data_IF_425132428839
#
_entry.id   IF_425132428839
#
_cell.length_a   1.000
_cell.length_b   1.000
_cell.length_c   1.000
_cell.angle_alpha   90.00
_cell.angle_beta   90.00
_cell.angle_gamma   90.00
#
_symmetry.space_group_name_H-M   'P 1'
#
loop_
_entity.id
_entity.type
_entity.pdbx_description
1 polymer ?
#
# COMPACT_ATOMS: atom_id res chain seq x y z
N UNK A 1 -11.55 9.94 -15.16
CA UNK A 1 -13.39 10.35 -15.39
C UNK A 1 -13.49 9.87 -16.99
N UNK A 2 -14.46 9.33 -17.32
CA UNK A 2 -14.66 9.52 -18.86
C UNK A 2 -15.49 10.08 -19.63
N UNK A 3 -16.84 10.01 -18.67
CA UNK A 3 -17.75 11.45 -19.16
C UNK A 3 -17.85 12.94 -18.48
N UNK A 4 -16.60 12.72 -17.37
CA UNK A 4 -16.23 14.45 -17.32
C UNK A 4 -16.21 15.59 -18.49
N UNK A 5 -16.52 16.96 -18.02
CA UNK A 5 -16.27 18.09 -19.65
C UNK A 5 -14.60 18.03 -19.58
N UNK A 6 -14.24 17.66 -20.69
CA UNK A 6 -12.82 17.36 -21.06
C UNK A 6 -12.43 16.12 -20.55
N UNK A 7 -12.91 15.19 -20.53
CA UNK A 7 -12.93 14.08 -20.08
C UNK A 7 -12.37 13.07 -21.65
N UNK A 8 -12.35 12.17 -21.51
CA UNK A 8 -11.80 10.97 -22.72
C UNK A 8 -13.05 11.09 -23.66
N UNK A 9 -14.03 10.81 -23.05
CA UNK A 9 -15.31 10.84 -24.24
C UNK A 9 -15.42 12.10 -24.93
N UNK A 10 -15.18 13.40 -23.92
CA UNK A 10 -15.78 14.23 -24.73
C UNK A 10 -14.41 14.94 -25.77
N UNK A 11 -13.13 14.50 -25.49
CA UNK A 11 -12.21 14.48 -26.69
C UNK A 11 -12.27 13.56 -27.80
N UNK A 12 -12.78 12.48 -27.61
CA UNK A 12 -13.09 11.70 -28.61
C UNK A 12 -14.23 11.82 -29.07
N UNK A 13 -14.94 12.96 -29.41
CA UNK A 13 -15.77 13.63 -29.92
C UNK A 13 -15.29 14.63 -30.54
N UNK A 14 -14.56 15.28 -30.53
CA UNK A 14 -13.79 16.34 -30.93
C UNK A 14 -12.88 15.74 -31.96
N UNK A 15 -12.35 14.54 -31.77
CA UNK A 15 -11.14 13.13 -33.02
C UNK A 15 -12.37 13.12 -33.86
N UNK A 16 -12.90 12.01 -33.63
CA UNK A 16 -13.78 10.90 -33.97
C UNK A 16 -15.01 11.57 -34.70
N UNK A 17 -15.33 12.09 -34.60
CA UNK A 17 -16.83 13.08 -35.06
C UNK A 17 -16.84 13.40 -36.68
N UNK A 18 -15.22 13.99 -36.56
CA UNK A 18 -14.49 14.50 -38.50
C UNK A 18 -14.05 12.82 -38.93
N UNK A 19 -14.14 12.08 -38.75
CA UNK A 19 -13.78 10.85 -39.51
C UNK A 19 -15.00 10.25 -40.12
N UNK A 20 -15.07 10.21 -41.62
CA UNK A 20 -16.30 9.98 -42.09
C UNK A 20 -16.83 8.41 -41.97
N UNK A 21 -18.22 8.33 -41.58
CA UNK A 21 -18.79 7.00 -41.18
C UNK A 21 -18.47 6.63 -39.96
N UNK A 22 -18.03 7.24 -38.96
CA UNK A 22 -18.05 6.90 -37.62
C UNK A 22 -19.06 7.44 -37.01
N UNK A 23 -19.99 6.71 -36.17
CA UNK A 23 -21.22 6.51 -34.99
C UNK A 23 -20.72 6.62 -34.08
N UNK A 24 -21.27 7.54 -32.89
CA UNK A 24 -20.87 7.46 -31.46
C UNK A 24 -21.99 7.22 -31.09
N UNK A 25 -21.97 6.02 -29.91
CA UNK A 25 -22.95 5.43 -28.57
C UNK A 25 -22.69 5.65 -27.60
N UNK A 26 -23.44 6.90 -26.93
CA UNK A 26 -23.06 7.49 -25.61
C UNK A 26 -23.05 6.81 -24.59
N UNK A 27 -24.50 6.31 -24.25
CA UNK A 27 -25.16 5.28 -23.83
C UNK A 27 -23.77 4.37 -22.96
N UNK A 28 -23.28 3.62 -24.18
CA UNK A 28 -22.22 2.56 -23.80
C UNK A 28 -21.09 2.92 -24.26
N UNK A 29 -20.15 4.24 -24.29
CA UNK A 29 -19.08 4.25 -24.25
C UNK A 29 -18.58 3.62 -25.88
N UNK A 30 -19.31 3.99 -26.66
CA UNK A 30 -19.00 3.24 -27.89
C UNK A 30 -18.76 3.76 -29.32
N UNK A 31 -17.67 3.35 -29.69
CA UNK A 31 -17.60 4.20 -31.44
C UNK A 31 -17.37 3.00 -32.70
N UNK A 32 -18.71 3.53 -33.50
CA UNK A 32 -18.45 2.37 -34.37
C UNK A 32 -17.61 3.40 -35.83
N UNK A 33 -16.83 2.46 -36.63
CA UNK A 33 -16.16 2.91 -37.80
C UNK A 33 -17.02 1.97 -38.60
N UNK A 34 -16.91 2.92 -40.52
CA UNK A 34 -16.97 2.19 -41.24
C UNK A 34 -16.15 0.99 -41.81
N UNK A 35 -14.63 1.20 -41.46
CA UNK A 35 -14.30 0.13 -41.21
C UNK A 35 -14.36 -1.28 -40.58
N UNK A 36 -15.61 -1.18 -39.77
CA UNK A 36 -16.04 -2.44 -38.34
C UNK A 36 -15.02 -2.61 -37.65
N UNK A 37 -14.37 -1.38 -37.29
CA UNK A 37 -13.54 -1.16 -36.05
C UNK A 37 -14.41 -0.50 -35.11
N UNK A 38 -14.21 -1.43 -33.65
CA UNK A 38 -15.28 -0.92 -32.58
C UNK A 38 -14.08 -0.56 -31.24
N UNK A 39 -14.57 0.59 -31.27
CA UNK A 39 -13.38 1.39 -29.80
C UNK A 39 -14.73 1.55 -28.76
N UNK A 40 -14.37 1.23 -27.31
CA UNK A 40 -14.91 0.78 -26.77
C UNK A 40 -14.29 2.10 -24.87
N UNK A 41 -14.88 2.72 -24.36
CA UNK A 41 -14.37 3.45 -23.32
C UNK A 41 -14.50 2.73 -22.01
N UNK A 42 -14.05 2.23 -20.88
CA UNK A 42 -14.65 1.14 -19.83
C UNK A 42 -13.76 1.75 -18.54
N UNK A 43 -14.65 2.22 -17.31
CA UNK A 43 -13.41 1.80 -16.31
C UNK A 43 -13.51 0.90 -15.40
N UNK A 44 -12.27 0.43 -14.82
CA UNK A 44 -12.05 -0.10 -13.91
C UNK A 44 -11.75 0.07 -12.47
N UNK A 45 -12.70 0.75 -11.71
CA UNK A 45 -12.51 1.61 -10.30
C UNK A 45 -11.28 0.54 -9.31
N UNK A 46 -12.34 -0.73 -9.11
CA UNK A 46 -11.89 -1.52 -8.16
C UNK A 46 -11.24 -2.49 -8.64
N UNK A 47 -10.28 -3.47 -7.82
CA UNK A 47 -9.82 -4.69 -8.34
C UNK A 47 -10.73 -5.86 -8.70
N UNK A 48 -11.73 -6.05 -7.90
CA UNK A 48 -12.60 -7.17 -8.37
C UNK A 48 -13.03 -6.84 -10.15
N UNK A 49 -13.06 -5.46 -10.55
CA UNK A 49 -13.41 -5.00 -11.24
C UNK A 49 -13.33 -5.53 -13.34
N UNK A 50 -11.68 -6.01 -12.69
CA UNK A 50 -11.18 -6.39 -13.88
C UNK A 50 -12.00 -7.98 -14.07
N UNK A 51 -12.94 -8.51 -13.38
CA UNK A 51 -13.43 -9.87 -14.24
C UNK A 51 -14.45 -9.49 -14.40
N UNK A 52 -15.00 -8.34 -14.91
CA UNK A 52 -16.11 -7.88 -16.05
C UNK A 52 -15.46 -8.00 -17.19
N UNK A 53 -13.98 -8.34 -17.01
CA UNK A 53 -13.27 -8.56 -18.63
C UNK A 53 -12.74 -10.13 -18.41
N UNK A 54 -13.46 -11.04 -17.70
CA UNK A 54 -13.96 -12.22 -18.11
C UNK A 54 -14.20 -12.45 -19.59
N UNK A 55 -13.33 -13.41 -20.70
CA UNK A 55 -13.60 -13.83 -21.86
C UNK A 55 -13.74 -12.92 -22.72
N UNK A 56 -13.17 -11.67 -22.20
CA UNK A 56 -13.33 -10.82 -23.31
C UNK A 56 -11.45 -11.03 -24.54
N UNK A 57 -11.80 -10.64 -25.76
CA UNK A 57 -10.96 -10.54 -26.49
C UNK A 57 -10.57 -9.58 -27.42
N UNK A 58 -9.59 -8.57 -26.94
CA UNK A 58 -9.29 -7.40 -27.14
C UNK A 58 -7.75 -6.84 -27.70
N UNK A 59 -7.71 -6.54 -29.21
CA UNK A 59 -6.53 -6.58 -29.80
C UNK A 59 -5.68 -5.42 -29.42
N UNK A 60 -6.41 -4.21 -29.25
CA UNK A 60 -6.28 -3.07 -28.97
C UNK A 60 -6.61 -2.50 -27.60
N UNK A 61 -5.56 -2.38 -26.60
CA UNK A 61 -5.85 -1.83 -25.06
C UNK A 61 -4.76 -0.82 -24.58
N UNK A 62 -5.43 0.17 -24.37
CA UNK A 62 -4.97 1.72 -24.24
C UNK A 62 -5.64 1.98 -22.41
N UNK A 63 -4.53 2.03 -21.71
CA UNK A 63 -4.72 2.52 -20.29
C UNK A 63 -4.33 4.13 -20.60
N UNK A 64 -5.20 5.12 -19.91
CA UNK A 64 -4.98 6.57 -19.73
C UNK A 64 -4.96 6.20 -17.45
N UNK A 65 -4.17 6.94 -17.26
CA UNK A 65 -3.37 7.00 -16.25
C UNK A 65 -3.33 6.03 -15.35
N UNK A 66 -2.32 5.05 -15.68
CA UNK A 66 -1.78 3.55 -15.45
C UNK A 66 -1.27 3.74 -14.13
N UNK A 67 -0.90 4.56 -13.32
CA UNK A 67 -0.33 4.89 -12.28
C UNK A 67 -1.13 4.20 -11.15
N UNK A 68 -2.48 4.41 -11.52
CA UNK A 68 -3.69 4.87 -10.41
C UNK A 68 -3.99 2.93 -10.78
N UNK A 69 -3.86 2.23 -11.73
CA UNK A 69 -4.31 0.49 -11.65
C UNK A 69 -3.22 -0.32 -10.82
N UNK A 70 -3.51 -1.03 -9.96
CA UNK A 70 -3.11 -2.08 -9.69
C UNK A 70 -1.72 -3.04 -10.72
N UNK A 71 -1.14 -3.64 -10.46
CA UNK A 71 -0.21 -4.43 -11.30
C UNK A 71 -0.96 -5.47 -11.57
N UNK A 72 -1.45 -6.30 -10.68
CA UNK A 72 -2.87 -7.66 -11.24
C UNK A 72 -4.14 -7.50 -11.64
N UNK A 73 -4.81 -5.84 -12.10
CA UNK A 73 -5.89 -4.50 -13.23
C UNK A 73 -4.19 -5.39 -14.51
N UNK A 74 -3.89 -4.48 -14.46
CA UNK A 74 -2.78 -4.31 -15.78
C UNK A 74 -2.81 -6.14 -16.53
N UNK A 75 -2.09 -7.07 -15.64
CA UNK A 75 -1.48 -8.36 -16.25
C UNK A 75 -3.15 -9.50 -16.63
N UNK A 76 -4.10 -8.96 -15.75
CA UNK A 76 -4.81 -9.43 -16.15
C UNK A 76 -5.31 -9.10 -17.30
N UNK A 77 -6.01 -7.46 -17.85
CA UNK A 77 -6.38 -6.91 -18.87
C UNK A 77 -4.94 -7.55 -19.86
N UNK A 78 -3.95 -7.99 -20.01
CA UNK A 78 -2.57 -8.59 -20.96
C UNK A 78 -3.34 -9.59 -20.88
N UNK A 79 -4.04 -10.56 -20.29
CA UNK A 79 -4.26 -11.63 -20.38
C UNK A 79 -5.37 -11.88 -21.25
N UNK A 80 -6.33 -10.76 -21.41
CA UNK A 80 -7.42 -10.49 -22.83
C UNK A 80 -6.90 -9.59 -23.82
N UNK A 81 -5.55 -9.67 -23.82
CA UNK A 81 -4.81 -8.81 -25.29
C UNK A 81 -4.68 -10.55 -25.93
N UNK A 82 -5.71 -10.17 -27.44
CA UNK A 82 -5.83 -11.63 -28.20
C UNK A 82 -6.80 -11.14 -28.76
N UNK A 83 -6.40 -11.83 -30.35
CA UNK A 83 -7.00 -11.61 -31.55
C UNK A 83 -7.28 -13.07 -32.39
N UNK A 84 -8.51 -12.68 -32.96
CA UNK A 84 -9.13 -13.97 -34.10
C UNK A 84 -9.17 -13.36 -35.07
N UNK A 85 -9.10 -12.03 -35.17
CA UNK A 85 -9.04 -11.00 -36.75
C UNK A 85 -8.10 -10.85 -37.19
N UNK A 86 -6.78 -11.39 -36.94
CA UNK A 86 -5.27 -10.94 -37.11
C UNK A 86 -4.92 -10.14 -36.88
N UNK A 87 -4.90 -9.01 -36.50
CA UNK A 87 -4.39 -7.77 -35.59
C UNK A 87 -3.46 -8.25 -34.63
N UNK A 88 -2.16 -7.70 -34.41
CA UNK A 88 -1.62 -8.07 -33.27
C UNK A 88 -1.53 -7.31 -32.36
N UNK A 89 -2.18 -8.20 -31.20
CA UNK A 89 -2.21 -8.02 -29.46
C UNK A 89 -1.38 -6.56 -29.54
N UNK A 90 -1.79 -5.51 -28.77
CA UNK A 90 -1.06 -4.29 -28.50
C UNK A 90 -1.25 -3.42 -27.28
N UNK A 91 -0.72 -3.23 -26.48
CA UNK A 91 -1.16 -2.48 -25.25
C UNK A 91 -0.45 -1.21 -25.25
N UNK A 92 -1.02 0.04 -25.08
CA UNK A 92 -0.48 1.49 -24.60
C UNK A 92 -0.62 1.87 -23.14
N UNK A 93 -0.12 3.11 -22.74
CA UNK A 93 -0.69 3.53 -21.78
C UNK A 93 0.28 5.03 -21.47
N UNK A 94 -0.17 5.96 -21.01
CA UNK A 94 -0.16 6.90 -20.19
C UNK A 94 -0.70 7.17 -18.64
N UNK A 95 0.24 7.91 -18.32
CA UNK A 95 0.26 8.19 -16.41
C UNK A 95 1.00 9.42 -16.83
N UNK A 96 0.99 10.13 -15.53
CA UNK A 96 1.72 10.91 -14.83
C UNK A 96 3.14 10.00 -14.07
N UNK A 97 4.25 10.47 -13.51
CA UNK A 97 5.04 9.87 -12.77
C UNK A 97 4.73 9.67 -11.34
N UNK A 98 4.25 8.31 -10.46
CA UNK A 98 4.18 8.03 -9.41
C UNK A 98 4.98 7.36 -8.86
N UNK A 99 6.13 7.92 -7.51
CA UNK A 99 6.90 6.81 -7.43
C UNK A 99 6.72 5.62 -6.79
N UNK A 100 5.23 6.03 -5.71
CA UNK A 100 4.72 4.75 -5.40
C UNK A 100 3.60 3.80 -5.91
N UNK A 101 3.64 3.90 -7.12
CA UNK A 101 3.06 2.77 -7.68
C UNK A 101 4.35 1.87 -8.21
N UNK A 102 3.74 0.96 -8.58
CA UNK A 102 4.08 -0.72 -9.18
C UNK A 102 4.93 -0.14 -10.67
N UNK A 103 4.14 1.18 -11.23
CA UNK A 103 4.89 1.11 -13.13
C UNK A 103 6.17 1.93 -12.54
N UNK A 104 6.49 2.41 -11.42
CA UNK A 104 7.93 2.93 -11.54
C UNK A 104 9.11 2.10 -10.71
N UNK A 105 8.22 1.02 -10.51
CA UNK A 105 9.26 -0.65 -10.80
C UNK A 105 9.91 -1.15 -11.71
N UNK A 106 8.03 -0.86 -12.66
CA UNK A 106 8.41 -1.61 -14.51
C UNK A 106 9.46 -0.87 -14.98
N UNK A 107 9.13 0.51 -14.77
CA UNK A 107 9.91 1.68 -15.96
C UNK A 107 11.27 1.94 -15.43
N UNK A 108 11.76 1.05 -14.26
CA UNK A 108 13.35 1.39 -13.60
C UNK A 108 14.33 2.10 -14.33
N UNK A 109 13.99 1.13 -15.00
CA UNK A 109 15.80 1.27 -16.26
C UNK A 109 15.98 2.17 -17.33
N UNK A 110 14.38 2.72 -17.71
CA UNK A 110 14.59 4.10 -18.39
C UNK A 110 14.83 4.96 -17.23
N UNK A 111 14.71 5.27 -16.19
CA UNK A 111 14.92 6.16 -15.50
C UNK A 111 15.98 6.08 -14.56
N UNK A 112 16.70 7.22 -14.31
CA UNK A 112 18.36 7.79 -13.57
C UNK A 112 18.11 7.06 -11.74
N UNK A 113 18.80 6.04 -11.94
CA UNK A 113 18.20 5.57 -10.15
C UNK A 113 20.01 5.69 -9.29
N UNK A 114 20.98 6.71 -9.90
CA UNK A 114 22.13 6.82 -9.07
C UNK A 114 21.39 7.99 -8.10
N UNK A 115 21.10 8.01 -7.23
CA UNK A 115 21.17 9.32 -5.90
C UNK A 115 21.76 10.25 -6.31
N UNK A 116 23.13 10.04 -6.51
CA UNK A 116 24.21 11.13 -6.59
C UNK A 116 24.14 11.85 -7.81
N UNK A 117 23.37 11.26 -9.18
CA UNK A 117 23.32 11.84 -10.42
C UNK A 117 21.80 12.89 -10.08
N UNK A 118 22.70 14.49 -10.83
CA UNK A 118 21.32 15.40 -10.93
C UNK A 118 20.30 15.29 -11.58
N UNK A 119 20.59 14.00 -12.46
CA UNK A 119 19.33 13.51 -12.93
C UNK A 119 18.78 12.33 -12.49
N UNK A 120 18.87 12.44 -11.20
CA UNK A 120 17.86 11.12 -10.37
C UNK A 120 16.42 11.14 -10.31
N UNK A 121 15.89 10.01 -11.46
CA UNK A 121 14.70 10.01 -11.09
C UNK A 121 13.48 10.54 -12.53
N UNK A 122 15.04 11.20 -13.59
CA UNK A 122 14.13 11.70 -14.39
C UNK A 122 14.42 10.38 -15.80
N UNK A 123 13.82 10.41 -16.64
CA UNK A 123 13.52 9.78 -17.35
C UNK A 123 15.73 10.11 -18.75
N UNK A 124 16.23 8.61 -18.66
CA UNK A 124 17.53 8.80 -19.25
C UNK A 124 17.64 9.09 -20.55
N UNK A 125 17.73 10.41 -21.36
CA UNK A 125 17.61 10.32 -23.02
C UNK A 125 17.86 9.28 -23.68
N UNK A 126 18.75 8.99 -23.57
CA UNK A 126 19.24 7.86 -24.71
C UNK A 126 18.29 6.60 -24.38
N UNK A 127 17.74 6.03 -23.13
CA UNK A 127 16.79 4.70 -23.34
C UNK A 127 15.64 4.76 -24.00
N UNK A 128 15.42 6.30 -23.96
CA UNK A 128 13.99 6.26 -23.94
C UNK A 128 13.49 5.97 -25.80
N UNK A 129 12.33 4.90 -25.66
CA UNK A 129 11.94 4.41 -27.17
C UNK A 129 12.74 3.13 -26.85
N UNK A 130 13.67 2.66 -26.43
CA UNK A 130 14.75 1.75 -26.36
C UNK A 130 13.56 0.50 -25.98
N UNK A 131 13.35 -0.44 -26.66
CA UNK A 131 12.96 -1.65 -26.38
C UNK A 131 13.78 -2.48 -25.54
N UNK A 132 12.88 -3.19 -24.25
CA UNK A 132 13.46 -3.79 -23.37
C UNK A 132 12.10 -5.52 -23.46
N UNK A 133 12.97 -6.64 -23.63
CA UNK A 133 12.21 -8.04 -23.15
C UNK A 133 12.12 -8.58 -21.70
N UNK A 134 10.86 -8.96 -21.64
CA UNK A 134 10.48 -9.74 -20.35
C UNK A 134 9.94 -10.79 -20.64
N UNK A 135 9.98 -11.71 -19.80
CA UNK A 135 8.84 -12.77 -19.12
C UNK A 135 8.77 -12.96 -17.75
N UNK A 136 7.60 -13.43 -17.52
CA UNK A 136 6.94 -13.92 -16.11
C UNK A 136 7.04 -15.17 -15.54
N UNK A 137 7.64 -15.85 -14.82
CA UNK A 137 7.97 -16.69 -14.11
C UNK A 137 8.19 -16.42 -12.52
N UNK A 138 6.98 -17.54 -12.04
CA UNK A 138 6.64 -17.62 -10.59
C UNK A 138 6.49 -15.90 -9.91
N UNK A 139 5.53 -14.99 -11.01
CA UNK A 139 5.61 -13.91 -10.14
C UNK A 139 6.39 -12.57 -10.70
N UNK A 140 7.50 -13.16 -10.66
CA UNK A 140 8.37 -11.99 -10.95
C UNK A 140 8.79 -12.06 -12.51
N UNK A 141 9.23 -10.50 -12.94
CA UNK A 141 9.81 -10.06 -14.24
C UNK A 141 10.82 -10.42 -14.35
N UNK A 142 11.28 -11.31 -15.49
CA UNK A 142 12.93 -11.51 -15.80
C UNK A 142 12.88 -10.99 -17.12
N UNK A 143 14.19 -9.81 -17.24
CA UNK A 143 13.93 -8.72 -17.76
C UNK A 143 15.71 -9.11 -18.99
N UNK A 144 15.70 -8.58 -20.14
CA UNK A 144 16.49 -8.54 -21.00
C UNK A 144 16.81 -7.90 -22.46
N UNK A 145 18.04 -7.42 -22.98
CA UNK A 145 18.16 -6.17 -24.00
C UNK A 145 17.52 -7.06 -25.04
N UNK A 146 17.82 -8.35 -25.25
CA UNK A 146 16.72 -9.04 -26.00
C UNK A 146 16.07 -10.33 -25.45
N UNK A 147 14.76 -10.63 -26.89
CA UNK A 147 14.16 -11.94 -26.95
C UNK A 147 15.24 -12.95 -25.97
N UNK A 148 16.11 -12.96 -26.87
CA UNK A 148 17.24 -14.47 -26.54
C UNK A 148 17.86 -14.41 -25.78
N UNK A 149 18.08 -13.31 -24.63
CA UNK A 149 19.01 -12.99 -23.54
C UNK A 149 17.89 -13.35 -22.35
N UNK A 150 16.09 -13.01 -22.76
CA UNK A 150 15.60 -13.20 -22.03
C UNK A 150 15.31 -15.29 -21.90
N UNK A 151 15.35 -15.21 -23.31
CA UNK A 151 15.34 -17.10 -23.73
C UNK A 151 16.22 -17.64 -22.57
N UNK A 152 17.66 -17.07 -22.94
CA UNK A 152 18.44 -17.93 -21.73
C UNK A 152 18.37 -18.28 -20.69
N UNK A 153 17.91 -17.30 -20.12
CA UNK A 153 17.73 -16.57 -18.49
C UNK A 153 16.12 -17.72 -17.85
N UNK A 154 15.23 -18.09 -18.83
CA UNK A 154 14.24 -18.54 -18.81
C UNK A 154 14.40 -20.46 -19.92
N UNK A 155 15.28 -21.27 -20.03
CA UNK A 155 15.44 -21.83 -21.09
C UNK A 155 14.70 -22.71 -20.83
N UNK A 156 14.81 -23.68 -19.33
CA UNK A 156 13.57 -24.97 -19.34
C UNK A 156 12.20 -24.38 -19.64
N UNK A 157 11.98 -22.88 -18.83
CA UNK A 157 10.45 -23.29 -18.94
C UNK A 157 9.88 -22.90 -20.31
N UNK A 158 10.54 -22.21 -20.90
CA UNK A 158 10.10 -21.80 -22.19
C UNK A 158 10.10 -23.06 -22.91
N UNK A 159 11.40 -23.69 -23.16
CA UNK A 159 11.18 -24.94 -24.25
C UNK A 159 10.03 -25.85 -23.67
N UNK A 160 9.93 -25.69 -22.27
CA UNK A 160 8.84 -27.08 -21.53
C UNK A 160 6.94 -26.60 -22.45
N UNK A 161 7.06 -25.05 -22.23
CA UNK A 161 5.82 -24.15 -23.05
C UNK A 161 5.93 -24.86 -24.44
N UNK A 162 6.76 -24.39 -25.12
CA UNK A 162 7.01 -24.85 -26.72
C UNK A 162 6.65 -26.58 -26.96
N UNK A 163 7.39 -27.50 -26.05
CA UNK A 163 7.12 -28.68 -26.48
C UNK A 163 5.66 -29.45 -25.66
N UNK A 164 4.77 -28.41 -24.97
CA UNK A 164 3.81 -28.83 -24.97
C UNK A 164 2.66 -27.86 -26.12
N UNK A 165 3.27 -27.01 -26.67
CA UNK A 165 2.31 -26.36 -27.69
C UNK A 165 2.53 -27.25 -29.13
N UNK A 166 3.29 -28.29 -28.82
CA UNK A 166 3.63 -29.18 -30.51
C UNK A 166 3.95 -28.46 -31.36
N UNK A 167 4.60 -27.58 -31.33
CA UNK A 167 5.38 -26.85 -32.46
C UNK A 167 4.60 -25.50 -32.57
N UNK A 168 3.72 -25.37 -32.15
CA UNK A 168 2.68 -24.74 -32.69
C UNK A 168 3.26 -22.61 -32.15
N UNK A 169 4.18 -22.85 -31.48
CA UNK A 169 4.40 -21.13 -30.75
C UNK A 169 6.13 -21.43 -30.58
N UNK A 170 6.73 -19.68 -31.14
CA UNK A 170 7.97 -19.94 -30.75
C UNK A 170 8.36 -19.33 -29.51
N UNK A 171 10.03 -19.17 -29.39
CA UNK A 171 10.20 -18.54 -28.01
C UNK A 171 10.00 -16.88 -28.64
N UNK A 172 9.48 -16.51 -29.49
CA UNK A 172 8.67 -14.87 -29.45
C UNK A 172 7.81 -14.61 -29.44
N UNK A 173 7.00 -15.90 -29.38
CA UNK A 173 5.10 -15.48 -28.33
C UNK A 173 5.07 -15.31 -27.17
N UNK A 174 6.22 -16.15 -26.42
CA UNK A 174 6.14 -16.21 -25.07
C UNK A 174 6.74 -15.43 -24.11
N UNK A 175 7.54 -14.48 -25.16
CA UNK A 175 8.58 -13.12 -24.78
C UNK A 175 7.82 -11.60 -24.82
N UNK A 176 7.67 -10.69 -23.91
CA UNK A 176 7.07 -9.66 -24.30
C UNK A 176 8.07 -8.29 -24.50
N UNK A 177 7.78 -7.20 -25.18
CA UNK A 177 8.55 -6.47 -25.72
C UNK A 177 7.75 -4.90 -25.16
N UNK A 178 8.45 -3.97 -24.30
CA UNK A 178 8.43 -3.22 -23.28
C UNK A 178 9.14 -1.88 -23.84
N UNK A 179 8.26 -0.72 -24.01
CA UNK A 179 9.23 0.80 -23.86
C UNK A 179 8.71 1.45 -23.48
N UNK A 180 9.71 2.32 -22.75
CA UNK A 180 9.40 3.97 -22.14
C UNK A 180 9.66 5.19 -23.07
N UNK A 181 8.50 6.09 -22.92
CA UNK A 181 8.82 7.57 -23.78
C UNK A 181 8.46 8.46 -22.43
N UNK A 182 9.17 9.55 -21.95
CA UNK A 182 8.83 10.70 -21.11
C UNK A 182 8.54 11.49 -21.76
N UNK A 183 7.06 12.26 -21.31
CA UNK A 183 6.37 13.21 -22.08
C UNK A 183 7.01 14.81 -20.97
N UNK A 184 7.30 15.80 -22.03
CA UNK A 184 7.19 17.25 -21.57
C UNK A 184 6.48 17.92 -22.06
N UNK A 185 6.16 18.52 -20.99
CA UNK A 185 4.92 19.87 -21.36
C UNK A 185 5.11 20.67 -22.68
N UNK A 186 6.75 20.83 -22.19
CA UNK A 186 7.28 21.62 -23.16
C UNK A 186 7.37 20.80 -24.70
N UNK A 187 6.73 19.61 -24.76
CA UNK A 187 6.81 19.29 -26.28
C UNK A 187 5.09 19.33 -26.97
N UNK A 188 4.49 19.54 -25.93
CA UNK A 188 3.04 19.68 -26.16
C UNK A 188 2.85 21.18 -26.64
N UNK A 189 3.52 21.68 -27.89
CA UNK A 189 3.28 22.83 -28.73
C UNK A 189 2.27 23.39 -28.79
N UNK A 190 1.28 22.75 -28.75
CA UNK A 190 -0.10 23.00 -29.08
C UNK A 190 -1.03 23.29 -27.85
N UNK A 191 -0.64 22.52 -26.97
CA UNK A 191 -1.17 23.05 -25.29
C UNK A 191 -0.55 24.59 -25.25
N UNK A 192 0.35 24.70 -25.03
CA UNK A 192 1.14 25.96 -25.11
C UNK A 192 0.52 26.90 -26.07
N UNK A 193 0.54 26.89 -27.25
CA UNK A 193 -0.07 27.73 -27.79
C UNK A 193 -1.32 28.02 -27.26
N UNK A 194 -2.16 27.52 -27.06
CA UNK A 194 -3.74 27.82 -26.51
C UNK A 194 -3.95 28.20 -25.34
N UNK A 195 -3.15 28.04 -24.37
CA UNK A 195 -2.99 27.66 -22.89
C UNK A 195 -1.63 28.07 -22.62
N UNK A 196 -0.86 29.24 -22.72
CA UNK A 196 0.74 29.49 -22.25
C UNK A 196 0.41 29.75 -20.56
N UNK A 197 -0.63 30.27 -20.28
CA UNK A 197 -0.95 30.05 -18.97
C UNK A 197 -0.98 29.01 -17.46
N UNK A 198 -0.82 27.49 -18.27
CA UNK A 198 -0.79 26.17 -17.85
C UNK A 198 0.61 26.34 -16.96
N UNK A 199 1.72 26.31 -17.69
CA UNK A 199 3.24 26.70 -17.56
C UNK A 199 3.07 27.75 -15.81
N UNK A 200 2.47 28.40 -16.17
CA UNK A 200 2.45 29.11 -14.22
C UNK A 200 1.89 28.68 -13.57
N UNK A 201 1.01 27.79 -13.83
CA UNK A 201 0.15 26.74 -12.67
C UNK A 201 1.30 25.81 -12.41
N UNK A 202 1.89 24.75 -13.21
CA UNK A 202 2.75 23.91 -12.93
C UNK A 202 3.89 24.83 -12.14
N UNK A 203 4.05 25.74 -12.98
CA UNK A 203 5.45 26.40 -11.49
C UNK A 203 4.97 26.61 -10.13
N UNK A 204 3.46 26.85 -9.45
CA UNK A 204 3.34 27.39 -8.60
C UNK A 204 2.92 26.21 -7.74
N UNK A 205 2.95 25.25 -8.04
CA UNK A 205 2.95 23.80 -7.20
C UNK A 205 4.57 23.61 -6.09
N UNK A 206 3.99 23.14 -5.17
CA UNK A 206 5.56 22.75 -4.19
C UNK A 206 6.06 22.41 -5.15
N UNK A 207 7.54 22.39 -4.56
CA UNK A 207 8.99 22.08 -5.15
C UNK A 207 9.12 20.56 -5.63
N UNK A 208 8.29 19.64 -4.65
CA UNK A 208 8.39 18.19 -4.61
C UNK A 208 7.34 17.42 -6.29
N UNK A 209 5.60 18.43 -5.69
CA UNK A 209 4.92 18.59 -7.18
C UNK A 209 5.09 18.86 -8.02
N UNK A 210 6.24 19.80 -8.29
CA UNK A 210 7.08 20.39 -9.58
C UNK A 210 7.58 19.73 -10.29
N UNK A 211 8.29 19.14 -9.18
CA UNK A 211 9.51 18.06 -9.73
C UNK A 211 8.84 17.04 -10.51
N UNK A 212 7.98 16.16 -9.88
CA UNK A 212 7.37 15.18 -10.19
C UNK A 212 6.35 15.51 -11.63
N UNK A 213 5.27 16.25 -11.62
CA UNK A 213 4.36 17.23 -12.62
C UNK A 213 4.72 17.48 -13.68
N UNK A 214 5.63 18.91 -13.20
CA UNK A 214 6.20 19.68 -14.27
C UNK A 214 7.54 19.10 -14.96
N UNK A 215 8.10 18.30 -13.88
CA UNK A 215 9.59 18.01 -14.38
C UNK A 215 9.71 16.34 -14.58
N UNK A 216 8.52 15.71 -14.57
CA UNK A 216 8.44 14.47 -15.11
C UNK A 216 9.24 13.24 -14.09
N UNK A 217 9.58 13.88 -12.75
CA UNK A 217 10.31 13.01 -11.81
C UNK A 217 9.56 11.73 -11.40
N UNK A 218 9.91 10.06 -11.09
CA UNK A 218 9.85 9.14 -10.74
C UNK A 218 9.86 8.83 -9.62
N UNK A 219 10.94 9.92 -9.03
CA UNK A 219 11.57 9.10 -7.28
C UNK A 219 11.33 10.49 -6.88
N UNK A 220 10.98 11.28 -7.09
CA UNK A 220 10.20 12.38 -5.90
C UNK A 220 8.80 11.87 -5.61
N UNK A 221 8.82 11.57 -4.31
CA UNK A 221 7.93 10.81 -3.58
C UNK A 221 6.99 12.42 -2.72
N UNK A 222 6.05 12.59 -3.06
CA UNK A 222 4.95 13.60 -2.47
C UNK A 222 5.38 13.48 -0.83
N UNK A 223 6.79 13.51 -0.67
CA UNK A 223 6.95 13.73 1.17
C UNK A 223 5.97 14.15 1.91
N UNK A 224 4.81 14.50 1.90
CA UNK A 224 3.41 15.53 2.58
C UNK A 224 2.83 14.15 3.32
N UNK A 225 2.62 12.82 2.42
CA UNK A 225 1.24 12.36 2.97
C UNK A 225 2.15 10.90 3.14
N UNK A 226 2.89 10.55 3.47
CA UNK A 226 3.15 9.23 4.34
C UNK A 226 2.87 9.46 5.85
N UNK A 227 2.66 8.91 6.33
CA UNK A 227 2.67 8.95 8.11
C UNK A 227 3.35 7.78 8.45
N UNK A 228 4.47 6.93 7.61
CA UNK A 228 5.87 6.58 8.27
C UNK A 228 7.07 6.81 6.96
N UNK A 229 7.52 8.09 7.63
CA UNK A 229 8.79 7.86 6.60
C UNK A 229 9.96 6.50 6.45
N UNK A 230 10.00 6.26 5.06
CA UNK A 230 10.57 5.71 5.19
C UNK A 230 12.35 5.41 5.24
N UNK A 231 12.96 6.15 5.91
CA UNK A 231 14.19 5.86 6.98
C UNK A 231 13.97 5.25 8.46
N UNK A 232 13.11 6.62 9.04
CA UNK A 232 12.64 6.19 9.86
C UNK A 232 12.12 4.81 10.46
N UNK A 233 11.34 4.43 9.29
CA UNK A 233 10.73 3.31 9.51
C UNK A 233 11.30 2.06 9.31
N UNK A 234 12.44 2.38 8.58
CA UNK A 234 14.06 0.79 8.76
C UNK A 234 14.77 1.30 10.17
N UNK A 235 14.90 2.10 10.71
CA UNK A 235 15.12 2.27 11.56
C UNK A 235 14.88 0.97 12.65
N UNK A 236 13.97 1.07 13.08
CA UNK A 236 12.93 -0.07 13.78
C UNK A 236 13.69 -1.15 14.21
N UNK A 237 13.77 -1.53 13.07
CA UNK A 237 14.87 -2.87 12.56
C UNK A 237 15.96 -2.85 13.37
N UNK A 238 16.65 -1.82 13.61
CA UNK A 238 18.01 -1.57 14.22
C UNK A 238 18.06 -0.92 15.96
N UNK A 239 16.78 -0.36 16.32
CA UNK A 239 17.39 0.35 17.45
C UNK A 239 16.99 -0.19 18.62
N UNK A 240 18.14 -1.34 18.86
CA UNK A 240 18.26 -2.43 19.56
C UNK A 240 18.38 -1.40 21.37
N UNK A 241 18.49 -0.24 21.33
CA UNK A 241 18.65 0.79 22.28
C UNK A 241 17.31 1.07 22.75
N UNK A 242 15.68 0.93 22.30
CA UNK A 242 14.17 0.89 22.87
C UNK A 242 14.66 -0.31 23.85
N UNK A 243 13.96 0.66 25.14
CA UNK A 243 14.14 -0.27 26.62
C UNK A 243 12.88 -1.38 26.66
N UNK A 244 12.93 -2.14 27.14
CA UNK A 244 11.91 -3.56 27.70
C UNK A 244 11.26 -2.71 28.30
N UNK A 245 9.77 -3.16 28.27
CA UNK A 245 8.82 -2.32 29.37
C UNK A 245 7.50 -3.80 29.73
N UNK A 246 6.60 -3.11 29.60
CA UNK A 246 5.29 -4.09 30.75
C UNK A 246 4.83 -5.03 29.20
N UNK A 247 4.55 -5.89 29.39
CA UNK A 247 4.06 -6.89 27.99
C UNK A 247 3.05 -6.79 27.53
N UNK A 248 2.68 -6.77 26.79
CA UNK A 248 0.94 -6.24 25.73
C UNK A 248 0.92 -7.26 24.52
N UNK A 249 -0.15 -7.52 23.78
CA UNK A 249 -0.81 -8.17 22.98
C UNK A 249 -1.51 -7.31 22.14
N UNK A 250 -1.53 -6.99 20.55
CA UNK A 250 -2.32 -5.99 19.72
C UNK A 250 -2.44 -7.27 18.75
N UNK A 251 -3.53 -7.33 18.04
CA UNK A 251 -4.76 -8.27 17.11
C UNK A 251 -5.64 -7.74 16.44
N UNK A 252 -5.41 -7.95 15.32
CA UNK A 252 -6.36 -8.28 13.88
C UNK A 252 -7.25 -9.87 13.63
N UNK A 253 -8.11 -9.62 14.29
CA UNK A 253 -8.81 -10.43 14.49
C UNK A 253 -9.50 -11.40 12.72
N UNK A 254 -8.82 -11.85 12.19
CA UNK A 254 -9.99 -12.84 10.87
C UNK A 254 -10.02 -13.98 11.43
N UNK A 255 -12.34 -14.42 10.75
CA UNK A 255 -12.29 -15.85 11.11
C UNK A 255 -11.99 -16.15 9.45
N UNK A 256 -13.25 -15.57 8.81
CA UNK A 256 -14.20 -16.67 8.18
C UNK A 256 -13.65 -15.42 6.63
N UNK A 257 -12.67 -15.45 5.33
CA UNK A 257 -12.39 -14.56 4.58
C UNK A 257 -10.78 -14.71 3.99
N UNK A 258 -10.50 -14.18 3.07
CA UNK A 258 -8.90 -13.69 2.85
C UNK A 258 -7.78 -13.29 3.37
N UNK A 259 -8.70 -12.77 4.68
CA UNK A 259 -7.65 -11.93 5.35
C UNK A 259 -6.94 -12.45 6.40
N UNK A 260 -5.80 -12.44 6.65
CA UNK A 260 -4.89 -13.47 7.73
C UNK A 260 -5.13 -12.53 9.17
N UNK A 261 -5.39 -13.89 10.29
CA UNK A 261 -5.38 -13.38 11.77
C UNK A 261 -3.65 -13.51 12.10
N UNK A 262 -3.24 -11.80 12.55
CA UNK A 262 -2.38 -11.31 13.06
C UNK A 262 -2.33 -11.53 14.71
N UNK A 263 -1.56 -12.00 15.39
CA UNK A 263 -0.72 -11.37 16.86
C UNK A 263 0.70 -10.76 16.80
N UNK A 264 0.96 -9.60 17.49
CA UNK A 264 1.75 -9.36 17.96
C UNK A 264 2.03 -9.43 19.65
N UNK A 265 3.19 -9.45 19.95
CA UNK A 265 3.27 -9.77 21.58
C UNK A 265 5.03 -8.48 21.69
N UNK A 266 4.80 -7.66 22.37
CA UNK A 266 5.30 -6.83 22.72
C UNK A 266 5.57 -6.65 24.31
N UNK A 267 6.68 -6.15 24.34
CA UNK A 267 7.45 -5.76 25.45
C UNK A 267 7.93 -4.31 25.73
N UNK A 268 6.77 -2.90 26.13
CA UNK A 268 7.31 -1.66 26.04
C UNK A 268 6.82 -1.48 24.16
N UNK A 269 7.69 -0.44 23.95
CA UNK A 269 7.47 -0.51 22.17
C UNK A 269 8.48 -1.15 21.81
N UNK A 270 8.83 -2.51 22.13
CA UNK A 270 9.51 -3.55 21.19
C UNK A 270 8.98 -4.88 21.17
N UNK A 271 8.70 -5.25 19.53
CA UNK A 271 8.02 -6.48 18.83
C UNK A 271 8.77 -7.98 19.34
N UNK A 272 8.58 -8.30 20.00
CA UNK A 272 9.29 -9.11 20.55
C UNK A 272 8.91 -10.58 20.07
N UNK A 273 7.72 -10.74 19.36
CA UNK A 273 7.11 -11.74 18.93
C UNK A 273 5.99 -11.17 17.95
N UNK A 274 5.87 -12.16 16.89
CA UNK A 274 5.35 -12.01 15.97
C UNK A 274 4.17 -13.43 15.31
N UNK A 275 3.04 -13.96 15.56
CA UNK A 275 2.55 -15.31 14.60
C UNK A 275 1.30 -14.62 13.66
N UNK A 276 0.93 -15.82 12.74
CA UNK A 276 0.11 -15.13 11.45
C UNK A 276 -0.50 -16.42 11.20
N UNK A 277 -2.11 -16.37 10.81
CA UNK A 277 -2.85 -17.68 10.89
C UNK A 277 -3.32 -17.22 9.05
N UNK A 278 -3.82 -18.02 8.24
CA UNK A 278 -4.24 -17.53 6.77
C UNK A 278 -6.22 -18.19 7.33
N UNK A 279 -6.13 -19.13 7.78
CA UNK A 279 -7.77 -19.54 7.94
C UNK A 279 -7.78 -20.00 9.60
N UNK A 280 -8.27 -19.40 10.24
CA UNK A 280 -8.73 -19.64 11.57
C UNK A 280 -10.28 -19.97 12.28
N UNK A 281 -10.43 -20.94 12.75
CA UNK A 281 -11.84 -21.38 13.34
C UNK A 281 -11.32 -20.57 15.03
N UNK A 282 -12.60 -20.18 15.29
CA UNK A 282 -12.65 -19.44 16.82
C UNK A 282 -11.80 -19.69 17.77
N UNK A 283 -11.71 -20.71 18.38
CA UNK A 283 -10.83 -21.59 19.20
C UNK A 283 -9.52 -21.52 18.91
N UNK A 284 -9.37 -21.80 17.55
CA UNK A 284 -7.59 -21.14 17.11
C UNK A 284 -7.06 -20.46 17.96
N UNK A 285 -8.23 -18.89 17.54
CA UNK A 285 -8.02 -17.78 17.41
C UNK A 285 -7.49 -17.70 18.95
N UNK A 286 -8.70 -18.01 19.96
CA UNK A 286 -8.43 -17.50 21.18
C UNK A 286 -7.18 -18.35 22.04
N UNK A 287 -6.98 -19.72 21.18
CA UNK A 287 -6.10 -20.53 21.68
C UNK A 287 -4.72 -20.05 21.77
N UNK A 288 -4.70 -19.61 20.41
CA UNK A 288 -3.17 -18.59 20.08
C UNK A 288 -3.12 -17.47 21.06
N UNK A 289 -4.04 -16.24 20.96
CA UNK A 289 -3.70 -15.37 22.03
C UNK A 289 -3.32 -15.87 23.81
N UNK A 290 -4.01 -16.87 23.91
CA UNK A 290 -4.28 -17.21 25.49
C UNK A 290 -2.87 -18.04 25.26
N UNK A 291 -2.23 -19.01 24.44
CA UNK A 291 -0.66 -19.05 24.70
C UNK A 291 0.29 -18.28 24.40
N UNK A 292 0.05 -17.48 23.81
CA UNK A 292 1.02 -16.54 23.56
C UNK A 292 0.75 -15.41 24.88
N UNK A 293 -0.17 -15.03 25.53
CA UNK A 293 -0.33 -14.18 27.25
C UNK A 293 0.11 -15.02 27.79
N UNK A 294 0.10 -16.05 28.08
CA UNK A 294 0.86 -16.93 29.31
C UNK A 294 2.30 -16.98 28.70
N UNK A 295 2.66 -17.75 27.32
CA UNK A 295 4.17 -17.82 27.43
C UNK A 295 5.04 -16.47 27.58
N UNK A 296 4.35 -15.22 27.21
CA UNK A 296 4.84 -13.67 27.45
C UNK A 296 4.79 -13.32 28.89
N UNK A 297 3.88 -13.82 29.72
CA UNK A 297 3.25 -12.89 31.03
C UNK A 297 2.64 -11.63 30.20
N UNK A 298 1.71 -12.09 29.60
CA UNK A 298 0.93 -10.97 29.54
C UNK A 298 -0.77 -10.69 30.09
N UNK A 299 -0.78 -10.03 30.84
CA UNK A 299 -2.12 -9.77 31.62
C UNK A 299 -3.10 -9.52 29.99
N UNK A 300 -4.55 -10.36 30.96
CA UNK A 300 -5.68 -10.41 29.91
C UNK A 300 -6.38 -8.71 29.49
N UNK A 301 -5.69 -7.87 30.23
CA UNK A 301 -6.01 -6.37 30.38
C UNK A 301 -5.50 -5.41 29.81
N UNK A 302 -4.02 -6.25 29.08
CA UNK A 302 -2.87 -5.57 28.13
C UNK A 302 -3.35 -6.06 26.70
N UNK A 303 -4.28 -6.89 26.44
CA UNK A 303 -4.43 -7.31 25.27
C UNK A 303 -5.45 -6.47 24.63
N UNK A 304 -5.52 -5.60 23.39
CA UNK A 304 -6.80 -5.20 22.63
C UNK A 304 -6.65 -5.87 21.04
N UNK A 305 -7.95 -5.86 20.72
CA UNK A 305 -8.05 -6.64 19.21
C UNK A 305 -8.67 -5.77 18.18
N UNK A 306 -9.10 -5.95 17.31
CA UNK A 306 -9.83 -4.87 16.50
C UNK A 306 -11.56 -5.91 16.31
N UNK A 307 -12.44 -5.10 16.29
CA UNK A 307 -14.01 -5.73 16.79
C UNK A 307 -14.26 -4.92 15.43
N UNK A 308 -14.42 -4.13 14.27
CA UNK A 308 -15.09 -3.87 13.52
C UNK A 308 -15.71 -4.60 12.47
N UNK A 309 -15.25 -6.20 12.87
CA UNK A 309 -15.58 -7.08 12.34
C UNK A 309 -16.35 -8.38 12.77
N UNK A 310 -15.27 -9.53 13.01
CA UNK A 310 -15.43 -10.91 13.63
C UNK A 310 -14.84 -11.03 15.11
N UNK A 311 -14.71 -9.68 15.52
CA UNK A 311 -14.07 -9.92 16.94
C UNK A 311 -14.78 -10.18 18.34
N UNK A 312 -16.16 -9.67 18.32
CA UNK A 312 -16.79 -9.78 19.05
C UNK A 312 -16.87 -10.87 19.89
N UNK A 313 -16.44 -12.66 19.53
CA UNK A 313 -16.77 -13.37 20.43
C UNK A 313 -15.48 -13.37 21.17
N UNK A 314 -14.19 -12.70 20.90
CA UNK A 314 -13.23 -12.51 21.62
C UNK A 314 -13.25 -11.80 23.63
N UNK A 315 -13.93 -11.31 23.59
CA UNK A 315 -14.91 -10.60 24.61
C UNK A 315 -15.30 -11.93 25.49
N UNK A 316 -15.98 -12.86 25.00
CA UNK A 316 -16.49 -13.82 26.06
C UNK A 316 -15.73 -14.96 26.02
N UNK A 317 -14.31 -14.33 25.44
CA UNK A 317 -13.77 -16.23 25.75
C UNK A 317 -12.20 -15.51 26.81
N UNK A 318 -11.78 -14.44 26.69
CA UNK A 318 -10.65 -13.70 26.92
C UNK A 318 -11.16 -12.67 28.28
N UNK A 319 -11.39 -12.99 29.04
CA UNK A 319 -12.35 -12.25 30.17
C UNK A 319 -11.16 -10.72 30.32
N UNK A 320 -11.31 -9.95 30.29
CA UNK A 320 -10.58 -8.51 30.16
C UNK A 320 -10.03 -8.20 29.21
N UNK A 321 -9.97 -8.65 28.15
CA UNK A 321 -9.13 -8.23 26.82
C UNK A 321 -9.90 -7.03 26.33
N UNK A 322 -9.15 -6.10 25.39
CA UNK A 322 -10.23 -4.54 25.08
C UNK A 322 -10.28 -4.33 23.51
N UNK A 323 -11.73 -4.05 23.67
CA UNK A 323 -12.09 -3.99 22.09
C UNK A 323 -11.16 -2.61 21.24
N UNK A 324 -10.72 -2.16 19.85
CA UNK A 324 -10.35 -1.72 19.76
C UNK A 324 -11.49 -1.77 17.96
N UNK A 325 -12.12 -0.51 18.30
CA UNK A 325 -13.36 -0.23 17.20
C UNK A 325 -12.83 1.29 16.22
N UNK A 326 -12.45 1.04 15.05
CA UNK A 326 -11.63 1.56 14.07
C UNK A 326 -12.52 3.04 14.30
N UNK A 327 -13.38 2.60 13.65
CA UNK A 327 -14.59 3.82 13.41
C UNK A 327 -14.82 4.76 14.66
N UNK A 328 -14.30 4.39 16.25
CA UNK A 328 -14.83 5.17 16.99
C UNK A 328 -13.92 6.57 17.24
N UNK A 329 -14.82 7.50 18.47
CA UNK A 329 -13.75 8.88 18.48
C UNK A 329 -12.45 8.88 19.03
N UNK A 330 -11.81 9.56 18.71
CA UNK A 330 -10.42 9.60 18.77
C UNK A 330 -10.61 10.00 20.31
N UNK A 331 -9.38 9.23 21.07
CA UNK A 331 -9.59 9.25 22.21
C UNK A 331 -8.66 11.04 22.90
N UNK A 332 -9.31 11.38 24.04
CA UNK A 332 -8.68 12.43 24.45
C UNK A 332 -6.72 12.89 24.49
N UNK A 333 -6.47 13.54 24.49
CA UNK A 333 -5.23 14.22 24.38
C UNK A 333 -4.89 14.17 26.14
N UNK A 334 -3.86 13.70 26.59
CA UNK A 334 -3.73 13.29 28.09
C UNK A 334 -2.94 14.19 28.89
N UNK A 335 -2.75 15.94 28.30
CA UNK A 335 -2.27 16.59 28.53
C UNK A 335 -3.89 18.12 28.87
N UNK A 336 -4.44 18.14 27.55
CA UNK A 336 -5.76 18.61 27.53
C UNK A 336 -6.97 18.33 28.01
N UNK A 337 -7.14 17.30 28.00
CA UNK A 337 -8.58 16.57 28.25
C UNK A 337 -9.25 16.34 26.93
N UNK A 338 -8.87 16.84 25.61
CA UNK A 338 -9.95 17.17 24.99
C UNK A 338 -9.08 16.01 23.54
N UNK A 339 -9.94 15.56 22.34
CA UNK A 339 -10.63 15.07 21.75
C UNK A 339 -9.32 16.22 20.49
N UNK A 340 -8.26 15.06 20.24
CA UNK A 340 -7.37 15.85 19.04
C UNK A 340 -7.89 15.84 17.53
N UNK A 341 -7.81 16.88 16.45
CA UNK A 341 -9.09 17.06 14.95
C UNK A 341 -8.10 15.86 14.73
N UNK A 342 -8.71 14.46 14.45
CA UNK A 342 -8.76 13.15 13.96
C UNK A 342 -9.82 12.82 13.34
N UNK A 343 -10.05 12.18 12.14
CA UNK A 343 -11.91 11.89 11.70
C UNK A 343 -11.96 10.48 12.76
N UNK A 344 -11.26 9.55 13.02
CA UNK A 344 -11.38 8.22 13.91
C UNK A 344 -10.55 7.85 14.84
N UNK A 345 -10.76 6.52 15.85
CA UNK A 345 -9.47 6.17 16.31
C UNK A 345 -8.66 5.61 15.47
N UNK A 346 -8.42 5.30 14.42
CA UNK A 346 -7.78 4.31 13.74
C UNK A 346 -7.02 5.30 13.05
N UNK A 347 -7.45 6.46 12.77
CA UNK A 347 -6.36 7.73 12.24
C UNK A 347 -5.78 8.15 13.22
N UNK A 348 -6.10 8.65 14.43
CA UNK A 348 -5.24 9.01 15.80
C UNK A 348 -4.11 8.11 15.64
N UNK A 349 -4.78 6.84 16.13
CA UNK A 349 -3.22 5.99 15.98
C UNK A 349 -2.55 5.58 15.35
N UNK A 350 -2.88 6.04 13.71
CA UNK A 350 -1.48 5.50 12.91
C UNK A 350 -0.56 6.63 12.89
N UNK A 351 -1.52 8.13 12.91
CA UNK A 351 -0.31 9.30 13.26
C UNK A 351 0.71 9.42 14.48
N UNK A 352 0.04 8.53 15.72
CA UNK A 352 0.94 8.77 16.88
C UNK A 352 1.78 7.87 16.65
N UNK A 353 1.77 6.40 16.27
CA UNK A 353 2.63 5.68 15.56
C UNK A 353 3.45 6.14 14.58
N UNK A 354 3.13 6.72 13.65
CA UNK A 354 4.10 7.62 12.67
C UNK A 354 5.07 8.28 13.69
N UNK A 355 4.27 9.07 14.72
CA UNK A 355 5.23 10.09 15.40
C UNK A 355 6.41 9.41 15.73
N UNK A 356 5.44 8.60 16.49
CA UNK A 356 6.66 7.27 17.86
C UNK A 356 7.84 7.10 16.99
N UNK A 357 7.75 6.14 15.75
CA UNK A 357 8.65 5.77 14.80
C UNK A 357 9.40 6.80 14.39
N UNK A 358 9.25 7.90 13.82
CA UNK A 358 9.93 8.93 13.47
C UNK A 358 11.04 9.74 14.72
N UNK A 359 10.25 9.64 16.58
CA UNK A 359 10.96 9.57 17.20
C UNK A 359 12.34 8.31 17.72
N UNK A 360 12.29 7.20 16.97
CA UNK A 360 12.79 5.87 17.15
C UNK A 360 12.85 5.59 18.38
N UNK A 361 10.70 5.31 18.49
CA UNK A 361 10.73 4.98 20.12
C UNK A 361 10.60 3.21 19.83
N UNK A 362 9.90 2.97 18.75
CA UNK A 362 10.31 1.14 18.44
C UNK A 362 11.36 0.29 18.03
N UNK A 363 11.39 -0.86 18.44
CA UNK A 363 12.07 -1.66 18.18
C UNK A 363 11.69 -2.93 17.38
N UNK A 364 11.60 -3.54 16.91
CA UNK A 364 11.25 -4.69 15.78
C UNK A 364 12.70 -5.97 16.10
N UNK A 365 12.57 -6.66 17.25
CA UNK A 365 13.87 -7.68 17.39
C UNK A 365 13.60 -8.42 15.79
N UNK A 366 15.42 -8.77 15.67
CA UNK A 366 15.71 -9.86 14.71
C UNK A 366 15.04 -11.30 14.83
N UNK A 367 14.25 -11.77 15.68
CA UNK A 367 13.47 -13.01 15.82
C UNK A 367 11.96 -12.35 15.25
N UNK A 368 11.14 -11.43 15.27
CA UNK A 368 10.13 -11.52 15.03
C UNK A 368 10.31 -11.12 13.49
N UNK A 369 11.33 -9.96 13.14
CA UNK A 369 11.58 -9.64 11.79
C UNK A 369 11.26 -10.54 10.78
N UNK A 370 12.44 -11.43 11.40
CA UNK A 370 12.88 -12.74 10.23
C UNK A 370 11.52 -13.62 10.44
N UNK A 371 10.65 -13.98 11.20
CA UNK A 371 9.48 -15.12 10.88
C UNK A 371 8.89 -14.50 9.76
N UNK A 372 8.25 -15.53 9.01
CA UNK A 372 7.19 -15.63 7.77
C UNK A 372 5.98 -15.33 8.11
N UNK A 373 5.73 -14.49 7.54
CA UNK A 373 4.58 -13.85 7.38
C UNK A 373 3.48 -14.63 6.27
N UNK A 374 4.46 -14.73 5.16
CA UNK A 374 3.44 -15.83 4.23
C UNK A 374 5.17 -17.12 3.66
N UNK A 375 4.91 -17.65 2.51
CA UNK A 375 5.69 -18.49 1.90
C UNK A 375 7.02 -17.48 0.99
N UNK A 376 6.50 -15.99 0.73
CA UNK A 376 7.18 -14.96 -0.01
C UNK A 376 7.89 -14.16 0.70
N UNK A 377 7.47 -13.84 2.14
CA UNK A 377 8.01 -12.59 2.37
C UNK A 377 7.86 -12.88 4.23
N UNK A 378 8.84 -12.39 4.60
CA UNK A 378 9.38 -12.21 6.15
C UNK A 378 8.14 -11.18 6.48
N UNK A 379 8.24 -10.76 8.34
CA UNK A 379 6.94 -9.67 8.67
C UNK A 379 7.72 -8.63 8.29
N UNK A 380 9.13 -8.27 8.46
CA UNK A 380 9.58 -6.84 7.71
C UNK A 380 9.86 -6.94 6.63
N UNK A 381 9.55 -7.76 5.77
CA UNK A 381 9.47 -7.21 4.09
C UNK A 381 7.57 -7.01 3.56
N UNK A 382 7.03 -7.27 4.63
CA UNK A 382 5.65 -7.42 4.57
C UNK A 382 5.18 -5.86 5.45
N UNK A 383 6.01 -5.50 6.51
CA UNK A 383 5.75 -4.51 7.01
C UNK A 383 6.38 -3.36 5.96
N UNK A 384 7.37 -3.07 5.27
CA UNK A 384 7.88 -2.46 4.38
C UNK A 384 6.99 -2.22 3.11
N UNK A 385 6.15 -3.75 2.61
CA UNK A 385 5.39 -3.43 1.93
C UNK A 385 4.38 -2.71 2.21
N UNK A 386 3.54 -3.10 3.26
CA UNK A 386 2.03 -2.53 3.69
C UNK A 386 2.96 -0.65 4.09
N UNK A 387 3.70 -0.57 4.51
CA UNK A 387 4.19 1.01 4.22
C UNK A 387 3.72 1.94 3.71
N UNK A 388 4.13 1.67 2.36
CA UNK A 388 3.34 2.12 1.67
C UNK A 388 2.33 2.56 0.87
N UNK A 389 1.71 1.80 1.67
CA UNK A 389 -0.24 2.19 1.53
C UNK A 389 -0.55 2.95 3.09
N UNK A 390 0.08 3.58 4.18
CA UNK A 390 -0.43 4.07 4.68
C UNK A 390 -0.15 5.73 4.99
N UNK A 391 -0.47 6.13 4.17
CA UNK A 391 -0.81 7.51 3.50
C UNK A 391 -1.96 8.56 4.40
N UNK A 392 -1.46 9.98 4.48
CA UNK A 392 -2.69 10.45 4.74
C UNK A 392 -3.60 10.95 4.12
N UNK A 393 -4.95 10.84 4.29
CA UNK A 393 -6.10 11.13 3.35
C UNK A 393 -6.04 12.53 3.12
N UNK A 394 -7.07 13.18 2.48
CA UNK A 394 -7.29 14.43 2.29
C UNK A 394 -8.53 14.60 3.27
N UNK A 395 -8.10 15.83 3.70
CA UNK A 395 -8.66 16.78 4.62
C UNK A 395 -10.31 16.49 4.63
N UNK A 396 -11.04 16.22 5.66
CA UNK A 396 -12.51 16.17 5.47
C UNK A 396 -13.19 17.61 5.19
N UNK A 397 -14.01 17.65 5.26
CA UNK A 397 -14.96 19.56 5.25
C UNK A 397 -14.83 20.11 6.22
N UNK A 398 -14.11 19.27 7.62
CA UNK A 398 -14.41 19.31 9.19
C UNK A 398 -13.09 19.90 9.87
N UNK A 399 -11.63 19.86 8.53
CA UNK A 399 -10.82 19.68 9.07
C UNK A 399 -10.05 19.00 10.17
N UNK A 400 -10.29 17.48 9.50
CA UNK A 400 -9.61 16.45 10.50
C UNK A 400 -8.93 15.64 10.15
N UNK A 401 -7.70 15.23 10.40
CA UNK A 401 -6.78 13.92 9.51
C UNK A 401 -7.28 13.03 9.77
N UNK A 402 -6.82 12.34 8.37
CA UNK A 402 -7.08 11.01 8.36
C UNK A 402 -6.51 10.78 7.41
N UNK A 403 -6.09 8.77 7.67
CA UNK A 403 -5.57 8.41 6.33
C UNK A 403 -6.35 7.66 5.64
N UNK A 404 -6.14 7.26 4.36
CA UNK A 404 -6.44 7.31 3.00
C UNK A 404 -7.47 5.67 3.28
N UNK A 405 -8.52 5.52 2.69
CA UNK A 405 -9.40 4.44 2.83
C UNK A 405 -8.86 3.35 2.50
N UNK A 406 -9.45 2.07 3.50
CA UNK A 406 -9.22 0.96 3.02
C UNK A 406 -9.11 -0.05 1.67
N UNK A 407 -9.84 0.79 0.99
CA UNK A 407 -10.08 0.18 -0.72
C UNK A 407 -8.61 0.86 -1.50
N UNK A 408 -8.22 2.23 -1.22
CA UNK A 408 -7.47 2.97 -1.76
C UNK A 408 -5.64 2.70 -1.33
N UNK A 409 -5.86 1.80 -0.03
CA UNK A 409 -4.99 1.45 0.53
C UNK A 409 -4.80 -0.12 -0.32
N UNK A 410 -5.48 -0.87 -0.59
CA UNK A 410 -5.98 -2.20 -1.36
C UNK A 410 -4.65 -2.00 -2.81
N UNK A 411 -4.95 -0.64 -3.29
CA UNK A 411 -4.26 -0.35 -4.81
C UNK A 411 -3.36 -0.20 -4.66
N UNK A 412 -2.68 0.39 -3.55
CA UNK A 412 -0.66 0.06 -3.49
C UNK A 412 -0.30 -1.34 -3.01
N UNK A 413 -1.31 -1.82 -2.77
CA UNK A 413 -0.88 -3.58 -1.71
C UNK A 413 -1.61 -4.71 -2.89
N UNK A 414 -1.70 -4.18 -4.39
CA UNK A 414 -1.95 -5.34 -5.14
C UNK A 414 -3.30 -6.18 -4.49
N UNK A 415 -4.15 -5.47 -4.14
CA UNK A 415 -5.55 -5.37 -4.27
C UNK A 415 -5.69 -5.96 -2.48
N UNK A 416 -4.59 -6.16 -1.31
CA UNK A 416 -4.44 -6.83 -0.38
C UNK A 416 -4.95 -6.06 0.64
N UNK A 417 -5.22 -6.36 2.01
CA UNK A 417 -5.45 -5.42 3.13
C UNK A 417 -3.45 -5.11 4.32
N UNK A 418 -3.88 -4.09 4.51
CA UNK A 418 -2.53 -3.89 5.34
C UNK A 418 -2.94 -4.36 6.88
N UNK A 419 -2.71 -5.14 6.83
CA UNK A 419 -3.37 -6.09 8.18
C UNK A 419 -2.22 -6.23 8.99
N UNK A 420 -1.23 -6.46 8.87
CA UNK A 420 0.06 -5.74 9.81
C UNK A 420 0.16 -4.60 10.22
N UNK A 421 0.36 -3.63 9.14
CA UNK A 421 0.19 -2.13 9.95
C UNK A 421 -1.06 -2.05 10.95
N UNK A 422 -2.16 -2.43 10.38
CA UNK A 422 -3.69 -2.04 11.37
C UNK A 422 -3.31 -2.60 13.01
N UNK A 423 -1.98 -4.42 12.38
CA UNK A 423 -2.29 -4.19 14.08
C UNK A 423 -1.35 -3.63 15.17
N UNK A 424 -0.13 -3.06 14.23
CA UNK A 424 0.75 -2.85 14.45
C UNK A 424 0.51 -1.07 15.31
N UNK A 425 -0.11 -0.13 14.05
CA UNK A 425 -0.93 0.74 15.29
C UNK A 425 -1.35 0.77 16.19
N UNK A 426 -2.26 -0.36 16.80
CA UNK A 426 -2.81 -0.46 18.10
C UNK A 426 -1.75 -0.61 19.33
N UNK A 427 -0.97 -0.66 18.86
CA UNK A 427 0.18 -0.54 20.51
C UNK A 427 0.23 0.72 21.02
N UNK A 428 -0.31 1.41 20.22
CA UNK A 428 -0.23 3.37 20.73
C UNK A 428 -1.92 3.13 21.41
N UNK A 429 -2.27 2.84 21.11
CA UNK A 429 -4.00 2.49 22.03
C UNK A 429 -3.55 2.34 23.59
N UNK A 430 -2.65 1.78 24.18
CA UNK A 430 -2.18 1.81 25.40
C UNK A 430 -0.90 3.19 26.30
N UNK A 431 -1.16 4.07 25.07
CA UNK A 431 0.41 4.87 25.31
C UNK A 431 -0.92 6.53 26.22
N UNK A 432 -2.46 5.95 25.84
CA UNK A 432 -3.12 6.92 26.20
C UNK A 432 -3.79 7.04 27.76
N UNK A 433 -3.36 7.61 28.50
CA UNK A 433 -3.89 7.63 30.19
C UNK A 433 -5.55 7.16 30.65
N UNK A 434 -6.17 7.64 29.51
CA UNK A 434 -7.92 6.78 29.31
C UNK A 434 -7.54 5.31 29.51
N UNK A 435 -6.46 5.06 28.70
CA UNK A 435 -6.56 3.31 28.52
C UNK A 435 -5.54 2.73 29.87
N UNK A 436 -4.90 4.06 30.26
CA UNK A 436 -3.56 3.12 31.29
C UNK A 436 -4.79 2.48 32.88
N UNK A 437 -4.05 1.09 33.67
CA UNK A 437 -4.57 1.01 34.70
C UNK A 437 -4.58 1.39 35.99
N UNK A 438 -4.96 2.52 36.71
CA UNK A 438 -4.75 3.04 37.60
C UNK A 438 -3.53 2.50 38.65
N UNK A 439 -2.38 2.91 38.48
CA UNK A 439 -1.58 2.75 39.36
C UNK A 439 -1.99 2.51 40.96
N UNK A 440 -2.39 1.00 41.52
CA UNK A 440 -2.86 1.57 43.17
C UNK A 440 -2.03 2.07 43.27
N UNK A 441 -1.90 2.90 44.45
CA UNK A 441 -0.89 3.29 45.20
C UNK A 441 -1.19 2.92 46.64
N UNK A 442 -0.56 2.02 46.88
CA UNK A 442 -0.73 1.39 48.11
C UNK A 442 -0.48 1.90 49.22
N UNK A 443 -1.26 3.23 49.88
CA UNK A 443 -0.81 3.62 50.87
C UNK A 443 -0.80 3.10 52.33
N UNK A 444 0.81 2.20 52.40
CA UNK A 444 0.53 1.03 53.74
C UNK A 444 2.34 1.61 54.10
N UNK A 445 2.13 2.95 53.99
CA UNK A 445 2.86 3.47 55.33
C UNK A 445 2.36 4.25 56.29
N UNK A 446 1.35 3.41 57.70
CA UNK A 446 0.69 4.77 58.37
C UNK A 446 1.12 3.89 59.37
N UNK A 447 2.24 3.82 60.29
CA UNK A 447 2.58 3.37 61.80
C UNK A 447 3.51 2.37 61.88
N UNK A 448 4.59 2.79 61.85
CA UNK A 448 5.47 2.26 62.70
C UNK A 448 7.05 3.12 62.89
N UNK A 449 6.57 4.07 63.44
CA UNK A 449 8.24 5.63 64.05
C UNK A 449 7.67 6.15 64.82
N UNK A 450 6.52 5.59 65.70
CA UNK A 450 6.30 6.32 66.90
C UNK A 450 6.59 5.67 68.36
N UNK A 451 7.55 4.50 68.45
CA UNK A 451 8.56 3.45 69.38
C UNK A 451 9.78 3.63 69.95
N UNK A 452 10.47 5.41 69.70
CA UNK A 452 11.52 5.43 70.39
C UNK A 452 11.60 6.93 70.86
N UNK A 453 10.71 7.88 71.39
CA UNK A 453 10.94 8.72 71.69
C UNK A 453 10.17 8.75 72.88
N UNK A 454 10.09 8.03 74.36
CA UNK A 454 9.83 8.00 75.78
C UNK A 454 10.68 7.26 76.58
N UNK A 455 12.51 7.57 76.25
CA UNK A 455 13.18 6.62 77.33
C UNK A 455 13.89 8.26 78.05
N UNK A 456 13.41 9.77 78.40
CA UNK A 456 14.37 10.52 78.20
C UNK A 456 13.73 11.64 79.56
N UNK A 457 12.59 11.48 80.38
CA UNK A 457 12.20 11.55 81.39
C UNK A 457 12.32 10.86 82.64
N UNK A 458 13.13 10.39 83.46
CA UNK A 458 13.82 10.00 84.20
C UNK A 458 14.82 10.16 84.45
N UNK A 459 15.63 11.60 84.99
CA UNK A 459 16.42 12.34 85.77
C UNK A 459 16.30 13.27 86.24
#
# INVERSE_FOLDING_TARGET
MIKAEGGLWDASQNMYKSILGSEPRESTLEWFFQSGAKFKMSHMEYEKNKYDWQGAEIPLILFDELTHFSSSMFFYMLSRNRSMCGVDPYVRATCNPDPDSWLAELVDWWIEQDEKSPNYGYPVPDRQGMLRYFTRENGNLIWGDSAQDVYYKCKDSIDEIIARSKGLITVKDLIKSFTFVGGSIYENVELLKVNPAYLGNLNALDENEKLRLLGGNWKISLKGDDIYDSKKFNDMFTNSYVPKGENYITTDIAMKGSDKFIVYVWSGKRLEDFHVMDKSSGPQVINLIKDNAFAHAVPHSSIVFDNDGVGQFVDGFIEGAREFNNGATPLPNDETGKPESYKNLKSQCFFKSGDAVTRGEYYITPYAANKRYDDKMTLKERMLFERKAIKRGSIDKDGKLCVIKKEEMKNFLNGQSPDVMDCFMMREWFEFKVNQTSKVTSHSLRDYDNGLELLDFLR
#
